data_IF_778402214032
#
_entry.id   IF_778402214032
#
_cell.length_a   1.000
_cell.length_b   1.000
_cell.length_c   1.000
_cell.angle_alpha   90.00
_cell.angle_beta   90.00
_cell.angle_gamma   90.00
#
_symmetry.space_group_name_H-M   'P 1'
#
loop_
_entity.id
_entity.type
_entity.pdbx_description
1 polymer ?
#
# COMPACT_ATOMS: atom_id res chain seq x y z
N UNK A 1 24.58 4.83 10.33
CA UNK A 1 23.60 5.20 9.64
C UNK A 1 22.46 4.28 9.79
N UNK A 2 22.14 3.43 9.44
CA UNK A 2 21.29 2.50 9.45
C UNK A 2 20.83 2.22 10.67
N UNK A 3 21.52 1.49 11.63
CA UNK A 3 20.71 1.30 13.00
C UNK A 3 20.36 2.61 13.64
N UNK A 4 20.73 3.79 13.51
CA UNK A 4 19.72 5.02 13.65
C UNK A 4 18.67 5.17 12.78
N UNK A 5 18.81 5.05 11.87
CA UNK A 5 16.92 4.90 10.83
C UNK A 5 16.36 3.91 11.74
N UNK A 6 16.56 2.70 12.23
CA UNK A 6 15.84 1.44 12.47
C UNK A 6 15.71 2.24 13.78
N UNK A 7 16.54 2.65 14.62
CA UNK A 7 15.85 3.30 16.11
C UNK A 7 14.57 4.31 16.02
N UNK A 8 14.81 5.36 14.64
CA UNK A 8 14.09 6.40 14.21
C UNK A 8 12.78 5.90 14.21
N UNK A 9 12.79 4.29 13.53
CA UNK A 9 11.46 4.37 12.82
C UNK A 9 10.90 3.47 13.98
N UNK A 10 11.60 2.78 14.78
CA UNK A 10 10.47 2.26 16.26
C UNK A 10 10.41 3.31 17.51
N UNK A 11 10.72 4.58 17.12
CA UNK A 11 10.60 5.64 17.82
C UNK A 11 8.59 6.05 17.53
N UNK A 12 7.92 6.10 18.78
CA UNK A 12 6.64 6.54 18.54
C UNK A 12 6.57 8.04 18.54
N UNK A 13 5.63 8.59 17.76
CA UNK A 13 5.29 9.92 18.08
C UNK A 13 4.91 10.54 19.42
N UNK A 14 5.40 11.23 20.42
CA UNK A 14 5.09 11.31 21.59
C UNK A 14 3.21 12.42 21.51
N UNK A 15 2.82 12.25 22.27
CA UNK A 15 1.56 12.75 22.35
C UNK A 15 1.60 14.18 22.45
N UNK A 16 2.44 14.35 23.46
CA UNK A 16 2.88 16.10 23.44
C UNK A 16 4.03 16.77 23.28
N UNK A 17 5.01 16.30 22.69
CA UNK A 17 6.38 16.24 22.07
C UNK A 17 6.49 16.07 20.47
N UNK A 18 6.04 16.68 19.53
CA UNK A 18 6.77 16.67 17.91
C UNK A 18 8.11 16.95 17.80
N UNK A 19 8.41 17.12 19.14
CA UNK A 19 10.39 17.54 18.99
C UNK A 19 11.20 16.23 18.59
N UNK A 20 11.25 15.23 19.34
CA UNK A 20 12.20 14.15 19.17
C UNK A 20 12.22 13.63 17.80
N UNK A 21 11.01 12.72 17.99
CA UNK A 21 10.76 11.92 16.22
C UNK A 21 11.58 12.99 15.23
N UNK A 22 10.85 14.24 14.85
CA UNK A 22 10.94 15.07 13.92
C UNK A 22 12.53 14.89 14.07
N UNK A 23 13.21 15.81 15.03
CA UNK A 23 14.71 15.69 15.10
C UNK A 23 15.60 14.37 14.56
N UNK A 24 15.19 13.40 15.20
CA UNK A 24 15.67 12.30 14.75
C UNK A 24 15.52 12.29 13.21
N UNK A 25 14.49 12.10 12.63
CA UNK A 25 14.03 12.18 10.93
C UNK A 25 14.78 13.49 10.39
N UNK A 26 14.92 14.66 10.83
CA UNK A 26 15.92 15.46 10.05
C UNK A 26 17.58 15.55 10.39
N UNK A 27 17.79 15.03 11.65
CA UNK A 27 19.43 14.08 11.78
C UNK A 27 19.53 13.15 10.24
N UNK A 28 18.74 12.17 10.56
CA UNK A 28 18.65 11.04 9.20
C UNK A 28 18.42 11.90 8.06
N UNK A 29 18.24 12.66 7.77
CA UNK A 29 18.30 13.84 6.30
C UNK A 29 19.70 14.01 5.93
N UNK A 30 19.65 15.27 7.08
CA UNK A 30 21.37 15.63 7.17
C UNK A 30 22.37 14.97 6.96
N UNK A 31 22.66 13.89 7.65
CA UNK A 31 23.79 12.67 7.75
C UNK A 31 23.00 12.25 6.00
N UNK A 32 22.50 11.35 5.41
CA UNK A 32 22.42 11.13 4.39
C UNK A 32 22.93 11.90 3.22
N UNK A 33 22.33 13.43 3.27
CA UNK A 33 22.91 14.54 2.40
C UNK A 33 24.58 14.41 2.53
N UNK A 34 25.06 14.90 3.89
CA UNK A 34 26.44 14.87 4.15
C UNK A 34 27.19 13.44 3.41
N UNK A 35 26.75 12.46 3.66
CA UNK A 35 27.59 11.36 3.15
C UNK A 35 27.36 11.14 1.56
N UNK A 36 26.38 11.58 0.87
CA UNK A 36 26.46 11.76 -0.25
C UNK A 36 26.71 12.81 -1.02
N UNK A 37 27.28 13.91 -0.43
CA UNK A 37 27.96 15.14 -0.83
C UNK A 37 29.43 14.79 -0.48
N UNK A 38 29.76 13.67 0.26
CA UNK A 38 30.93 13.32 0.31
C UNK A 38 31.23 12.10 -1.23
N UNK A 39 30.15 11.84 -1.81
CA UNK A 39 30.15 11.13 -3.01
C UNK A 39 30.59 9.32 -2.26
N UNK A 40 30.09 9.07 -0.81
CA UNK A 40 30.02 8.15 -0.21
C UNK A 40 28.66 7.42 -0.42
N UNK A 41 28.84 5.65 -1.62
CA UNK A 41 27.77 5.49 -1.54
C UNK A 41 28.25 3.61 -1.41
N UNK A 42 27.05 3.10 -0.43
CA UNK A 42 26.77 2.04 0.26
C UNK A 42 26.03 0.77 0.38
N UNK A 43 25.68 -0.21 0.32
CA UNK A 43 24.50 -0.78 0.55
C UNK A 43 23.88 -0.63 1.52
N UNK A 44 24.32 -0.02 3.11
CA UNK A 44 23.79 0.73 4.01
C UNK A 44 23.40 1.63 4.12
N UNK A 45 23.61 2.76 3.33
CA UNK A 45 23.20 4.06 2.89
C UNK A 45 21.57 3.54 1.87
N UNK A 46 21.39 2.87 1.52
CA UNK A 46 20.83 3.03 0.10
C UNK A 46 19.20 1.98 1.25
N UNK A 47 19.95 1.00 2.45
CA UNK A 47 19.30 0.70 3.10
C UNK A 47 18.70 1.53 4.01
N UNK A 48 19.48 2.41 4.86
CA UNK A 48 18.99 3.28 5.42
C UNK A 48 18.01 4.62 4.63
N UNK A 49 18.37 4.60 3.70
CA UNK A 49 17.28 5.80 2.75
C UNK A 49 16.06 4.85 2.56
N UNK A 50 15.53 3.61 2.38
CA UNK A 50 14.54 2.99 2.16
C UNK A 50 13.90 3.01 3.46
N UNK A 51 14.76 3.14 5.20
CA UNK A 51 14.10 3.45 6.12
C UNK A 51 13.40 4.41 6.06
N UNK A 52 14.18 5.17 5.63
CA UNK A 52 13.68 6.79 5.76
C UNK A 52 12.50 7.24 4.81
N UNK A 53 12.69 6.55 3.65
CA UNK A 53 11.34 6.71 2.66
C UNK A 53 10.03 6.27 3.71
N UNK A 54 10.35 4.74 4.20
CA UNK A 54 8.96 4.38 4.84
C UNK A 54 8.64 5.16 6.22
N UNK A 55 9.76 5.68 6.51
CA UNK A 55 9.09 6.31 7.82
C UNK A 55 8.44 7.69 7.58
N UNK A 56 8.66 8.31 6.39
CA UNK A 56 7.84 9.57 5.71
C UNK A 56 6.84 9.15 5.40
N UNK A 57 6.44 7.65 4.67
CA UNK A 57 4.78 7.25 4.40
C UNK A 57 4.36 6.98 5.69
N UNK A 58 4.87 5.82 6.72
CA UNK A 58 4.13 5.62 7.92
C UNK A 58 3.63 7.07 8.28
N UNK A 59 4.59 7.94 8.67
CA UNK A 59 4.14 9.54 9.23
C UNK A 59 3.51 10.88 8.48
N UNK A 60 2.99 10.43 7.26
CA UNK A 60 2.39 11.48 6.06
C UNK A 60 2.69 12.06 5.42
N UNK A 61 4.37 11.68 5.87
CA UNK A 61 4.87 12.86 4.88
C UNK A 61 5.03 12.53 3.30
N UNK A 62 4.54 12.87 2.52
CA UNK A 62 4.30 12.13 1.22
C UNK A 62 5.00 12.57 0.61
N UNK A 63 4.96 14.47 0.17
CA UNK A 63 5.85 14.91 -1.09
C UNK A 63 7.27 14.21 -0.50
N UNK A 64 7.83 14.23 1.11
CA UNK A 64 9.30 13.69 1.06
C UNK A 64 9.27 12.35 0.57
N UNK A 65 8.47 11.46 1.04
CA UNK A 65 8.45 9.98 0.78
C UNK A 65 8.96 9.75 -0.34
N UNK A 66 8.08 10.61 -1.77
CA UNK A 66 7.97 10.58 -2.94
C UNK A 66 9.61 10.79 -3.76
N UNK A 67 10.08 11.98 -3.14
CA UNK A 67 11.31 11.93 -3.48
C UNK A 67 12.13 11.28 -3.01
N UNK A 68 12.52 10.71 -1.61
CA UNK A 68 13.18 9.93 -0.94
C UNK A 68 13.23 8.72 -2.05
N UNK A 69 12.13 7.58 -2.46
CA UNK A 69 11.74 6.39 -3.00
C UNK A 69 12.44 7.06 -4.45
N UNK A 70 12.61 8.15 -4.89
CA UNK A 70 13.27 8.15 -6.43
C UNK A 70 14.45 8.72 -6.02
N UNK A 71 15.01 9.10 -5.09
CA UNK A 71 16.17 9.10 -5.06
C UNK A 71 17.22 7.45 -4.41
N UNK A 72 16.43 7.07 -3.65
CA UNK A 72 16.79 5.65 -3.32
C UNK A 72 16.33 4.86 -4.42
N UNK A 73 15.70 4.59 -5.31
CA UNK A 73 16.22 3.95 -6.76
C UNK A 73 17.19 4.17 -7.62
N UNK A 74 17.18 5.61 -7.78
CA UNK A 74 18.22 5.76 -8.42
C UNK A 74 19.84 5.43 -7.04
N UNK A 75 19.81 5.73 -6.48
CA UNK A 75 21.01 4.97 -5.53
C UNK A 75 21.17 3.50 -5.54
N UNK A 76 20.20 3.39 -5.52
CA UNK A 76 20.37 1.42 -5.96
C UNK A 76 20.86 1.28 -7.01
N UNK A 77 20.28 1.70 -8.41
CA UNK A 77 20.94 1.70 -9.74
C UNK A 77 22.52 1.63 -9.89
N UNK A 78 23.00 3.51 -9.20
CA UNK A 78 23.87 3.29 -8.89
C UNK A 78 25.03 2.17 -8.40
N UNK A 79 24.49 1.67 -7.38
CA UNK A 79 25.21 0.42 -6.50
C UNK A 79 25.56 -1.01 -7.66
N UNK A 80 24.32 -1.09 -8.10
CA UNK A 80 24.29 -2.11 -9.11
C UNK A 80 25.14 -2.03 -10.08
N UNK A 81 25.27 -0.42 -10.69
CA UNK A 81 25.91 -0.51 -12.20
C UNK A 81 27.31 -0.68 -11.66
N UNK A 82 28.07 0.08 -10.45
CA UNK A 82 28.95 -0.15 -9.86
C UNK A 82 29.56 -1.58 -9.60
N UNK A 83 28.87 -2.88 -9.15
CA UNK A 83 29.17 -3.75 -8.60
C UNK A 83 29.16 -4.53 -10.26
N UNK A 84 28.48 -4.05 -10.92
CA UNK A 84 29.11 -4.77 -12.19
C UNK A 84 30.00 -4.13 -13.29
N UNK A 85 30.52 -3.20 -12.62
CA UNK A 85 31.82 -2.71 -13.64
C UNK A 85 33.19 -3.41 -12.67
N UNK A 86 33.15 -3.40 -11.45
CA UNK A 86 34.37 -4.10 -10.32
C UNK A 86 34.26 -5.39 -10.73
N UNK A 87 33.09 -6.19 -11.67
CA UNK A 87 33.11 -7.66 -11.42
C UNK A 87 33.79 -8.35 -12.65
N UNK A 88 34.85 -9.01 -13.30
CA UNK A 88 35.28 -9.51 -14.64
C UNK A 88 34.71 -9.69 -15.67
N UNK A 89 34.84 -9.88 -16.76
CA UNK A 89 33.94 -9.95 -17.77
C UNK A 89 33.86 -11.60 -18.13
N UNK A 90 34.05 -12.78 -17.56
CA UNK A 90 33.76 -13.73 -17.31
C UNK A 90 32.07 -14.46 -17.14
N UNK A 91 32.17 -15.51 -18.24
CA UNK A 91 30.15 -15.84 -17.85
C UNK A 91 29.91 -15.48 -16.28
N UNK A 92 28.73 -14.87 -16.40
CA UNK A 92 28.50 -14.93 -14.68
C UNK A 92 27.83 -16.42 -14.12
N UNK A 93 28.30 -16.23 -12.78
CA UNK A 93 27.96 -16.55 -11.72
C UNK A 93 26.86 -15.88 -11.70
N UNK A 94 25.34 -16.89 -12.01
CA UNK A 94 24.39 -16.17 -12.81
C UNK A 94 24.17 -14.50 -12.16
N UNK A 95 23.74 -13.38 -13.01
CA UNK A 95 23.04 -12.19 -12.53
C UNK A 95 21.74 -12.05 -11.46
N UNK A 96 22.05 -13.16 -10.59
CA UNK A 96 20.75 -13.08 -9.67
C UNK A 96 21.62 -12.52 -8.50
N UNK A 97 20.93 -10.77 -8.01
CA UNK A 97 20.72 -10.38 -7.13
C UNK A 97 20.80 -10.94 -5.57
N UNK A 98 22.25 -10.18 -4.54
CA UNK A 98 22.51 -11.17 -3.36
C UNK A 98 21.04 -10.78 -2.54
N UNK A 99 20.40 -11.55 -1.53
CA UNK A 99 19.23 -11.70 -0.72
C UNK A 99 19.19 -10.32 -0.03
N UNK A 100 20.24 -9.67 0.30
CA UNK A 100 20.26 -7.93 0.94
C UNK A 100 19.64 -7.05 -0.16
N UNK A 101 20.75 -6.95 -1.74
CA UNK A 101 19.77 -6.11 -2.76
C UNK A 101 18.56 -6.82 -3.09
N UNK A 102 18.27 -8.22 -2.88
CA UNK A 102 16.59 -8.36 -3.37
C UNK A 102 15.49 -7.63 -2.50
N UNK A 103 16.02 -8.03 -1.00
CA UNK A 103 15.05 -7.00 0.10
C UNK A 103 15.29 -5.90 0.04
N UNK A 104 15.98 -5.02 -0.18
CA UNK A 104 16.21 -3.58 -0.97
C UNK A 104 15.22 -3.21 -2.24
N UNK A 105 15.19 -3.97 -2.95
CA UNK A 105 14.69 -3.51 -4.10
C UNK A 105 13.39 -3.97 -3.94
N UNK A 106 12.93 -5.13 -3.18
CA UNK A 106 11.13 -5.47 -2.44
C UNK A 106 10.71 -4.08 -2.13
N UNK A 107 11.63 -3.98 -1.07
CA UNK A 107 11.08 -2.48 -0.32
C UNK A 107 11.13 -1.42 -0.56
N UNK A 108 11.66 -0.92 -1.95
CA UNK A 108 12.20 0.24 -2.88
C UNK A 108 10.38 0.05 -3.64
N UNK A 109 10.26 -1.16 -4.20
CA UNK A 109 9.01 -1.65 -5.30
C UNK A 109 7.84 -1.30 -3.95
N UNK A 110 7.85 -1.89 -3.42
CA UNK A 110 6.50 -1.66 -2.37
C UNK A 110 6.22 -0.24 -2.36
N UNK A 111 7.21 0.25 -1.51
CA UNK A 111 7.09 1.78 -1.30
C UNK A 111 6.75 2.80 -2.38
N UNK A 112 7.35 2.40 -3.80
CA UNK A 112 6.78 2.93 -5.08
C UNK A 112 5.29 2.56 -5.25
N UNK A 113 5.09 1.53 -5.07
CA UNK A 113 3.28 1.03 -5.44
C UNK A 113 2.65 2.02 -4.58
N UNK A 114 3.15 1.98 -3.06
CA UNK A 114 2.12 2.90 -2.25
C UNK A 114 2.00 3.85 -2.72
N UNK A 115 2.95 4.49 -3.35
CA UNK A 115 2.90 5.97 -3.49
C UNK A 115 1.55 6.49 -4.89
N UNK A 116 2.41 5.11 -5.75
CA UNK A 116 1.47 5.43 -6.83
C UNK A 116 0.11 5.16 -7.21
N UNK A 117 -0.26 4.60 -5.72
CA UNK A 117 -1.97 4.20 -6.25
C UNK A 117 -3.00 5.44 -5.55
N UNK A 118 -1.49 6.17 -4.18
CA UNK A 118 -2.24 7.61 -4.11
C UNK A 118 -2.45 8.75 -4.93
N UNK A 119 -0.91 8.54 -5.86
CA UNK A 119 -1.38 9.71 -6.76
C UNK A 119 -2.07 9.64 -8.15
N UNK A 120 -2.64 8.72 -7.96
CA UNK A 120 -4.51 7.97 -8.95
C UNK A 120 -3.76 7.35 -10.54
N UNK A 121 -3.05 8.42 -11.61
CA UNK A 121 -2.75 8.51 -12.77
C UNK A 121 -0.88 8.07 -12.85
N UNK A 122 -0.34 8.42 -12.26
CA UNK A 122 0.97 8.51 -12.30
C UNK A 122 1.62 6.93 -12.22
N UNK A 123 2.45 6.73 -13.39
CA UNK A 123 3.10 5.69 -13.68
C UNK A 123 4.40 5.76 -12.70
N UNK A 124 4.64 4.39 -12.01
CA UNK A 124 5.42 4.17 -10.99
C UNK A 124 7.18 4.20 -10.98
N UNK A 125 8.30 4.74 -10.38
CA UNK A 125 9.07 5.36 -10.38
C UNK A 125 10.18 3.72 -10.98
N UNK A 126 9.74 2.71 -10.29
CA UNK A 126 9.80 1.07 -11.11
C UNK A 126 9.38 0.86 -11.98
N UNK A 127 8.38 1.30 -12.52
CA UNK A 127 7.78 0.52 -13.77
C UNK A 127 8.54 0.56 -15.29
N UNK A 128 9.65 1.25 -15.07
CA UNK A 128 11.04 1.50 -15.80
C UNK A 128 11.55 0.53 -15.36
N UNK A 129 12.20 -0.29 -14.17
CA UNK A 129 13.04 -0.86 -14.11
C UNK A 129 13.10 -2.21 -14.87
N UNK A 130 14.06 -2.85 -15.13
CA UNK A 130 14.59 -3.88 -16.02
C UNK A 130 13.66 -5.19 -15.38
N UNK A 131 13.24 -5.72 -16.74
CA UNK A 131 12.85 -7.08 -16.91
C UNK A 131 13.68 -7.75 -16.07
N UNK A 132 15.07 -8.23 -16.01
CA UNK A 132 16.42 -8.82 -15.84
C UNK A 132 16.02 -8.32 -13.78
N UNK A 133 15.96 -7.75 -13.61
CA UNK A 133 15.61 -7.34 -12.36
C UNK A 133 14.38 -8.08 -11.58
N UNK A 134 13.34 -7.64 -11.66
CA UNK A 134 12.06 -8.54 -11.72
C UNK A 134 12.29 -10.04 -11.65
N UNK A 135 12.82 -10.65 -12.90
CA UNK A 135 13.00 -11.94 -13.29
C UNK A 135 14.18 -13.04 -11.90
N UNK A 136 15.16 -11.83 -12.06
CA UNK A 136 15.79 -12.16 -11.07
C UNK A 136 15.53 -12.18 -9.65
N UNK A 137 14.91 -11.51 -9.61
CA UNK A 137 14.18 -11.18 -8.08
C UNK A 137 13.07 -12.08 -7.73
N UNK A 138 12.33 -12.22 -9.14
CA UNK A 138 11.45 -13.74 -8.98
C UNK A 138 11.91 -14.82 -8.28
N UNK A 139 12.87 -14.73 -9.16
CA UNK A 139 13.96 -16.29 -9.23
C UNK A 139 14.37 -16.76 -7.41
N UNK A 140 14.86 -15.25 -7.31
CA UNK A 140 15.53 -15.39 -5.69
C UNK A 140 14.72 -15.61 -4.70
N UNK A 141 13.14 -14.64 -5.21
CA UNK A 141 12.30 -14.08 -3.77
C UNK A 141 11.12 -15.40 -3.64
N UNK A 142 10.90 -16.06 -4.84
CA UNK A 142 10.11 -17.58 -4.67
C UNK A 142 10.84 -18.48 -4.31
N UNK A 143 10.63 -18.66 -2.81
CA UNK A 143 11.42 -20.24 -2.80
C UNK A 143 11.13 -21.08 -4.01
N UNK A 144 12.10 -21.98 -3.51
CA UNK A 144 11.21 -23.71 -4.70
C UNK A 144 10.19 -23.85 -3.36
N UNK A 145 9.33 -24.91 -4.07
CA UNK A 145 8.38 -25.53 -3.20
C UNK A 145 9.32 -26.44 -2.11
N UNK A 146 9.95 -26.76 -1.91
CA UNK A 146 10.08 -27.31 -0.97
C UNK A 146 11.12 -26.38 0.80
N UNK A 147 10.84 -24.95 0.65
CA UNK A 147 11.09 -24.30 2.09
C UNK A 147 10.27 -24.56 2.81
N UNK A 148 10.47 -25.13 3.55
CA UNK A 148 8.98 -25.35 4.65
C UNK A 148 9.03 -24.47 5.56
N UNK A 149 10.03 -23.57 6.02
CA UNK A 149 9.87 -22.43 6.52
C UNK A 149 9.27 -20.98 6.60
N UNK A 150 7.97 -21.21 6.46
CA UNK A 150 7.00 -20.14 6.16
C UNK A 150 6.99 -19.06 7.15
N UNK A 151 8.16 -18.96 8.48
CA UNK A 151 8.26 -18.23 9.09
C UNK A 151 9.36 -17.39 8.88
N UNK A 152 10.22 -17.51 8.21
CA UNK A 152 11.38 -17.00 7.57
C UNK A 152 10.89 -15.65 7.22
N UNK A 153 12.07 -14.41 7.35
CA UNK A 153 11.70 -12.82 6.82
C UNK A 153 12.09 -13.21 5.55
N UNK A 154 12.68 -13.91 4.77
CA UNK A 154 12.50 -14.02 3.25
C UNK A 154 10.70 -14.58 2.98
N UNK A 155 10.70 -15.39 3.42
CA UNK A 155 9.05 -15.95 2.64
C UNK A 155 8.51 -14.61 2.73
N UNK A 156 8.08 -14.33 4.21
CA UNK A 156 7.21 -12.91 4.52
C UNK A 156 7.75 -11.63 3.14
N UNK A 157 8.41 -11.44 2.95
CA UNK A 157 9.20 -10.47 1.94
C UNK A 157 8.99 -11.10 0.39
N UNK A 158 8.62 -12.67 0.25
CA UNK A 158 8.08 -12.90 -1.19
C UNK A 158 6.78 -12.37 -1.15
N UNK A 159 6.35 -13.26 -0.33
CA UNK A 159 4.93 -12.77 -0.23
C UNK A 159 4.00 -11.16 -0.40
N UNK A 160 4.77 -10.27 0.10
CA UNK A 160 4.65 -8.67 -0.01
C UNK A 160 4.76 -8.57 -1.06
N UNK A 161 6.25 -8.82 -1.55
CA UNK A 161 6.61 -8.23 -3.15
C UNK A 161 5.76 -9.36 -3.85
N UNK A 162 5.01 -10.44 -4.48
CA UNK A 162 4.21 -10.94 -4.92
C UNK A 162 2.73 -10.22 -4.72
N UNK A 163 2.47 -9.69 -3.56
CA UNK A 163 1.34 -9.01 -3.27
C UNK A 163 1.51 -7.31 -3.71
N UNK A 164 2.61 -6.45 -3.94
CA UNK A 164 2.58 -5.47 -4.54
C UNK A 164 3.06 -5.79 -6.35
N UNK A 165 3.70 -6.78 -6.63
CA UNK A 165 3.61 -6.66 -8.27
C UNK A 165 1.97 -7.13 -8.45
N UNK A 166 1.21 -7.91 -8.08
CA UNK A 166 0.35 -8.16 -8.89
C UNK A 166 -0.85 -6.51 -8.40
N UNK A 167 -0.66 -5.80 -7.61
CA UNK A 167 -0.94 -4.65 -6.97
C UNK A 167 -0.87 -3.69 -8.50
N UNK A 168 0.10 -3.69 -9.09
CA UNK A 168 0.57 -2.75 -9.72
C UNK A 168 0.47 -3.50 -10.89
N UNK A 169 0.60 -4.41 -11.32
CA UNK A 169 -0.07 -4.66 -12.84
C UNK A 169 -1.86 -4.60 -12.51
N UNK A 170 -2.58 -4.71 -11.83
CA UNK A 170 -3.98 -4.58 -11.38
C UNK A 170 -4.08 -2.39 -11.66
N UNK A 171 -3.47 -1.77 -10.79
CA UNK A 171 -3.38 -0.80 -11.13
C UNK A 171 -2.96 -0.10 -12.72
N UNK A 172 -2.16 -0.96 -13.41
CA UNK A 172 -1.85 -0.48 -14.57
C UNK A 172 -2.52 -0.82 -15.88
N UNK A 173 -3.31 -2.05 -15.64
CA UNK A 173 -4.44 -2.66 -16.03
C UNK A 173 -5.71 -1.47 -16.26
N UNK A 174 -6.00 -1.25 -15.02
CA UNK A 174 -7.52 -0.22 -15.08
C UNK A 174 -6.78 1.14 -15.66
N UNK A 175 -5.79 1.48 -15.80
CA UNK A 175 -5.10 3.37 -15.60
C UNK A 175 -4.76 3.19 -16.95
N UNK A 176 -4.08 2.33 -17.52
CA UNK A 176 -3.36 2.25 -18.80
C UNK A 176 -4.48 1.23 -19.66
N UNK A 177 -5.62 0.87 -19.97
CA UNK A 177 -6.10 0.32 -21.09
C UNK A 177 -5.34 0.11 -22.81
N UNK A 178 -5.39 -1.30 -22.94
CA UNK A 178 -4.76 -1.31 -24.31
C UNK A 178 -5.98 -0.47 -25.66
N UNK A 179 -7.06 -0.54 -25.17
CA UNK A 179 -8.16 -0.48 -26.17
C UNK A 179 -9.10 -1.37 -26.41
N UNK A 180 -8.59 -2.60 -26.27
CA UNK A 180 -9.48 -3.80 -26.69
C UNK A 180 -9.70 -3.95 -24.95
N UNK A 181 -11.36 -3.77 -24.84
CA UNK A 181 -11.99 -3.94 -23.89
C UNK A 181 -12.34 -5.39 -23.21
N UNK A 182 -12.82 -6.16 -24.55
CA UNK A 182 -12.14 -7.72 -24.13
C UNK A 182 -10.62 -8.11 -23.22
N UNK A 183 -10.40 -7.75 -24.37
CA UNK A 183 -8.75 -8.47 -23.73
C UNK A 183 -8.33 -7.89 -22.21
N UNK A 184 -8.53 -6.26 -22.30
CA UNK A 184 -8.33 -5.58 -20.88
C UNK A 184 -9.29 -6.14 -20.11
N UNK A 185 -10.71 -6.60 -19.77
CA UNK A 185 -11.28 -7.51 -18.75
C UNK A 185 -10.80 -8.82 -18.49
N UNK A 186 -10.69 -9.32 -19.82
CA UNK A 186 -10.02 -10.81 -18.90
C UNK A 186 -8.75 -10.57 -18.41
N UNK A 187 -7.71 -9.65 -18.88
CA UNK A 187 -6.52 -9.70 -17.81
C UNK A 187 -7.02 -9.27 -16.21
N UNK A 188 -7.92 -8.26 -15.94
CA UNK A 188 -8.45 -7.64 -15.13
C UNK A 188 -8.90 -9.33 -13.96
N UNK A 189 -9.30 -10.31 -14.41
CA UNK A 189 -10.07 -11.09 -14.24
C UNK A 189 -9.04 -12.15 -13.62
N UNK A 190 -8.13 -12.15 -14.71
CA UNK A 190 -6.66 -13.17 -14.02
C UNK A 190 -6.04 -12.33 -13.59
N UNK A 191 -5.60 -11.48 -12.91
CA UNK A 191 -5.31 -10.57 -11.71
C UNK A 191 -6.12 -10.65 -10.55
N UNK A 192 -7.64 -10.54 -10.49
CA UNK A 192 -8.30 -10.81 -9.84
C UNK A 192 -8.03 -12.14 -8.83
N UNK A 193 -8.14 -13.24 -9.97
CA UNK A 193 -8.12 -14.69 -9.28
C UNK A 193 -6.80 -14.99 -9.02
N UNK A 194 -5.22 -14.25 -9.31
CA UNK A 194 -4.36 -14.25 -9.04
C UNK A 194 -4.02 -13.84 -7.03
N UNK A 195 -4.41 -12.60 -7.38
CA UNK A 195 -5.00 -11.82 -5.97
C UNK A 195 -5.41 -12.85 -4.82
N UNK A 196 -6.85 -13.65 -5.40
CA UNK A 196 -7.79 -14.35 -4.54
C UNK A 196 -6.70 -15.39 -4.21
N UNK A 197 -6.18 -16.52 -4.98
CA UNK A 197 -4.91 -17.04 -4.99
C UNK A 197 -4.07 -17.03 -4.39
N UNK A 198 -3.37 -15.66 -4.52
CA UNK A 198 -2.19 -15.45 -3.06
C UNK A 198 -2.92 -15.19 -1.88
N UNK A 199 -3.93 -14.53 -1.40
CA UNK A 199 -4.31 -14.46 -0.49
C UNK A 199 -4.92 -15.98 0.28
N UNK A 200 -5.46 -16.96 -0.29
CA UNK A 200 -5.59 -18.13 0.07
C UNK A 200 -4.67 -18.39 0.64
N UNK A 201 -3.14 -18.74 -0.01
CA UNK A 201 -1.95 -18.92 0.63
C UNK A 201 -1.59 -17.94 1.94
N UNK A 202 -1.35 -17.22 1.42
CA UNK A 202 -0.95 -16.33 3.00
C UNK A 202 -2.22 -16.21 3.61
N UNK A 203 -2.97 -16.39 3.93
CA UNK A 203 -3.95 -16.69 5.09
C UNK A 203 -3.33 -18.49 5.58
N UNK A 204 -3.19 -18.98 5.08
CA UNK A 204 -2.92 -20.44 5.47
C UNK A 204 -1.98 -20.23 5.99
N UNK A 205 -0.81 -19.94 5.49
CA UNK A 205 0.92 -19.40 6.19
C UNK A 205 0.82 -18.86 7.70
N UNK A 206 -0.23 -17.73 7.67
CA UNK A 206 0.15 -16.85 9.08
C UNK A 206 -0.87 -17.56 9.94
N UNK A 207 -1.99 -18.06 9.82
CA UNK A 207 -3.04 -18.28 10.64
C UNK A 207 -4.09 -17.00 11.04
N UNK A 208 -5.55 -17.42 11.29
CA UNK A 208 -6.24 -16.19 10.76
C UNK A 208 -6.50 -15.09 11.61
N UNK A 209 -5.55 -15.64 13.24
CA UNK A 209 -5.63 -14.24 14.10
C UNK A 209 -4.48 -13.05 13.90
N UNK A 210 -4.01 -13.50 12.65
CA UNK A 210 -2.44 -12.40 12.68
C UNK A 210 -2.83 -11.57 11.18
N UNK A 211 -3.70 -11.81 10.57
CA UNK A 211 -4.10 -11.74 9.13
C UNK A 211 -3.72 -9.77 8.76
N UNK A 212 -4.95 -9.22 9.85
CA UNK A 212 -4.49 -7.67 10.08
C UNK A 212 -3.00 -7.03 10.10
N UNK A 213 -1.93 -7.92 10.79
CA UNK A 213 -0.79 -7.71 10.39
C UNK A 213 -0.01 -7.97 9.44
N UNK A 214 -0.90 -8.90 8.37
CA UNK A 214 -0.09 -9.27 6.97
C UNK A 214 0.09 -7.71 6.28
N UNK A 215 1.10 -7.43 5.62
CA UNK A 215 1.26 -6.68 4.70
C UNK A 215 0.53 -6.98 3.45
N UNK A 216 1.48 -8.06 3.09
CA UNK A 216 0.99 -8.77 1.81
C UNK A 216 -0.41 -9.15 1.35
N UNK A 217 -1.64 -9.53 2.69
CA UNK A 217 -3.20 -9.21 2.68
C UNK A 217 -3.68 -7.97 2.11
N UNK A 218 -3.05 -7.05 3.20
CA UNK A 218 -3.16 -5.78 2.73
C UNK A 218 -3.29 -5.11 1.63
N UNK A 219 -2.01 -5.20 1.07
CA UNK A 219 -1.92 -5.13 -0.82
C UNK A 219 -2.94 -5.82 -1.52
N UNK A 220 -2.61 -7.36 -1.16
CA UNK A 220 -3.49 -7.98 -2.14
C UNK A 220 -5.60 -7.33 -1.69
N UNK A 221 -5.71 -6.94 -0.77
CA UNK A 221 -7.12 -6.42 -0.36
C UNK A 221 -7.33 -4.96 -1.25
N UNK A 222 -5.89 -3.80 -1.01
CA UNK A 222 -5.82 -2.91 -1.66
C UNK A 222 -6.22 -3.18 -3.42
N UNK A 223 -5.86 -4.21 -3.65
CA UNK A 223 -5.71 -4.48 -5.19
C UNK A 223 -7.40 -4.86 -5.57
N UNK A 224 -8.07 -6.09 -4.88
CA UNK A 224 -9.01 -5.98 -5.06
C UNK A 224 -10.50 -4.79 -4.88
N UNK A 225 -9.94 -4.56 -4.04
CA UNK A 225 -11.24 -2.89 -3.88
C UNK A 225 -10.86 -1.58 -5.20
N UNK A 226 -9.71 -1.64 -5.92
CA UNK A 226 -9.23 -0.89 -6.87
C UNK A 226 -10.07 -1.83 -7.95
N UNK A 227 -10.41 -2.83 -8.14
CA UNK A 227 -10.64 -3.94 -9.11
C UNK A 227 -12.10 -3.90 -9.64
N UNK A 228 -12.55 -4.03 -7.50
CA UNK A 228 -14.38 -4.12 -7.69
C UNK A 228 -14.76 -3.14 -7.45
N UNK A 229 -13.84 -1.58 -6.94
CA UNK A 229 -14.79 -0.38 -7.27
C UNK A 229 -14.84 0.05 -8.75
N UNK A 230 -13.73 -0.14 -9.76
CA UNK A 230 -13.67 -0.14 -11.03
C UNK A 230 -14.98 -0.70 -11.57
N UNK A 231 -15.23 -1.89 -11.61
CA UNK A 231 -15.92 -2.70 -11.96
C UNK A 231 -17.50 -2.33 -11.87
N UNK A 232 -17.77 -1.74 -10.60
CA UNK A 232 -19.04 -1.31 -9.89
C UNK A 232 -19.41 0.27 -10.31
N UNK A 233 -18.06 1.39 -11.36
CA UNK A 233 -18.39 2.16 -12.17
C UNK A 233 -18.68 2.13 -13.34
N UNK A 234 -18.69 0.82 -14.10
CA UNK A 234 -18.66 0.30 -15.69
C UNK A 234 -20.12 0.54 -15.95
N UNK A 235 -20.81 1.81 -16.84
CA UNK A 235 -21.86 2.18 -17.01
C UNK A 235 -22.78 1.59 -17.69
N UNK A 236 -24.57 0.98 -18.05
CA UNK A 236 -24.93 -0.13 -18.71
C UNK A 236 -24.95 0.10 -20.42
N UNK A 237 -24.09 -0.91 -21.17
CA UNK A 237 -24.63 -0.43 -22.23
C UNK A 237 -24.75 -1.78 -22.97
N UNK A 238 -24.62 -3.13 -22.16
CA UNK A 238 -24.83 -4.52 -22.40
C UNK A 238 -25.11 -5.56 -21.26
N UNK A 239 -25.42 -6.09 -21.21
CA UNK A 239 -25.88 -7.44 -20.32
C UNK A 239 -24.27 -7.76 -19.20
N UNK A 240 -23.62 -8.27 -20.31
CA UNK A 240 -22.64 -8.91 -19.57
C UNK A 240 -21.79 -7.77 -19.20
N UNK A 241 -21.76 -6.22 -19.00
CA UNK A 241 -21.35 -5.52 -18.05
C UNK A 241 -22.03 -5.29 -17.16
N UNK A 242 -23.29 -5.71 -17.09
CA UNK A 242 -24.84 -5.64 -15.87
C UNK A 242 -24.07 -6.24 -15.32
N UNK A 243 -23.89 -7.92 -15.45
CA UNK A 243 -23.45 -9.07 -14.82
C UNK A 243 -21.92 -8.65 -13.84
N UNK A 244 -21.43 -8.14 -14.81
CA UNK A 244 -19.86 -7.80 -13.91
C UNK A 244 -20.43 -6.86 -13.05
N UNK A 245 -20.72 -5.53 -13.34
CA UNK A 245 -21.10 -4.55 -12.14
C UNK A 245 -21.79 -5.05 -10.85
N UNK A 246 -22.97 -6.27 -11.01
CA UNK A 246 -23.43 -6.18 -9.78
C UNK A 246 -22.19 -7.69 -9.47
N UNK A 247 -21.48 -8.37 -9.64
CA UNK A 247 -20.36 -9.53 -9.33
C UNK A 247 -19.74 -8.22 -7.96
N UNK A 248 -18.84 -7.35 -9.00
CA UNK A 248 -17.85 -6.36 -8.39
C UNK A 248 -18.87 -5.71 -7.14
N UNK A 249 -19.63 -5.10 -7.41
CA UNK A 249 -20.80 -4.64 -6.27
C UNK A 249 -20.80 -5.48 -4.91
N UNK A 250 -21.53 -6.78 -5.46
CA UNK A 250 -21.80 -7.91 -4.33
C UNK A 250 -19.88 -7.98 -3.43
N UNK A 251 -18.87 -8.71 -4.50
CA UNK A 251 -17.56 -8.82 -3.45
C UNK A 251 -17.18 -7.71 -3.05
N UNK A 252 -17.36 -6.22 -3.38
CA UNK A 252 -16.80 -5.01 -2.60
C UNK A 252 -17.86 -5.08 -1.40
N UNK A 253 -19.10 -5.56 -1.12
CA UNK A 253 -19.35 -5.28 0.06
C UNK A 253 -18.63 -6.28 1.22
N UNK A 254 -19.17 -7.68 0.81
CA UNK A 254 -18.39 -8.48 0.91
C UNK A 254 -16.93 -8.88 1.58
N UNK A 255 -15.94 -7.99 0.56
CA UNK A 255 -14.74 -7.88 1.42
C UNK A 255 -14.60 -6.38 2.17
N UNK A 256 -15.40 -5.33 2.15
CA UNK A 256 -15.52 -4.60 2.96
C UNK A 256 -16.65 -4.82 4.19
N UNK A 257 -17.40 -5.99 4.96
CA UNK A 257 -18.03 -6.24 5.79
C UNK A 257 -17.30 -7.47 6.63
N UNK A 258 -16.17 -8.07 5.60
CA UNK A 258 -15.56 -9.10 6.00
C UNK A 258 -14.04 -8.12 6.59
N UNK A 259 -13.83 -7.37 6.53
CA UNK A 259 -12.60 -6.05 6.86
C UNK A 259 -12.93 -5.34 8.16
N UNK A 260 -14.19 -5.02 7.74
CA UNK A 260 -14.77 -4.57 9.28
C UNK A 260 -14.99 -5.27 10.83
N UNK A 261 -15.20 -6.61 10.24
CA UNK A 261 -15.60 -7.55 11.20
C UNK A 261 -14.28 -8.27 11.75
N UNK A 262 -13.41 -7.91 10.85
CA UNK A 262 -12.12 -8.00 11.71
C UNK A 262 -11.40 -7.12 12.17
N UNK A 263 -11.78 -5.78 12.36
CA UNK A 263 -11.01 -4.82 13.10
C UNK A 263 -11.84 -4.28 14.02
N UNK A 264 -13.23 -4.56 13.92
CA UNK A 264 -14.40 -4.56 15.04
C UNK A 264 -13.97 -4.71 16.70
N UNK A 265 -13.09 -5.90 16.76
CA UNK A 265 -12.02 -6.13 18.34
C UNK A 265 -11.12 -5.22 18.61
N UNK A 266 -10.78 -4.50 17.91
CA UNK A 266 -9.46 -3.60 17.98
C UNK A 266 -10.08 -1.90 18.28
N UNK A 267 -10.94 -1.84 17.82
CA UNK A 267 -11.97 -0.68 17.79
C UNK A 267 -12.45 -0.70 19.16
N UNK A 268 -13.51 -1.92 19.39
CA UNK A 268 -13.96 -1.93 20.73
C UNK A 268 -13.36 -2.33 21.61
N UNK A 269 -12.05 -2.37 21.68
CA UNK A 269 -11.12 -2.52 23.03
C UNK A 269 -10.94 -4.52 23.31
N UNK A 270 -11.59 -5.10 22.41
CA UNK A 270 -11.36 -6.57 22.98
C UNK A 270 -10.60 -7.07 22.85
N UNK A 271 -9.50 -6.80 21.86
CA UNK A 271 -8.08 -7.21 21.06
C UNK A 271 -7.23 -5.71 21.54
N UNK A 272 -6.02 -6.00 22.11
CA UNK A 272 -4.75 -5.49 22.61
C UNK A 272 -4.19 -5.62 20.66
N UNK A 273 -4.21 -3.93 20.35
CA UNK A 273 -3.42 -4.11 19.43
C UNK A 273 -1.87 -4.33 19.28
N UNK A 274 -1.12 -5.13 18.89
CA UNK A 274 0.54 -5.01 18.99
C UNK A 274 0.64 -4.20 17.59
N UNK A 275 0.88 -2.63 17.95
CA UNK A 275 0.79 -1.59 16.92
C UNK A 275 2.71 -1.66 16.12
N UNK A 276 3.59 -2.71 16.89
CA UNK A 276 4.52 -2.49 16.51
C UNK A 276 4.87 -3.63 15.46
N UNK A 277 3.72 -5.00 15.45
CA UNK A 277 3.41 -5.87 14.00
C UNK A 277 2.66 -5.19 12.54
N UNK A 278 1.95 -4.71 13.19
CA UNK A 278 1.12 -3.56 12.24
C UNK A 278 2.25 -3.47 11.01
N UNK A 279 1.29 -3.63 9.48
CA UNK A 279 1.88 -2.94 8.11
C UNK A 279 1.43 -1.95 8.11
N UNK A 280 2.68 -0.54 7.44
CA UNK A 280 2.37 0.67 7.04
C UNK A 280 0.91 0.37 6.02
N UNK A 281 0.80 -1.25 5.28
CA UNK A 281 0.34 -1.12 3.89
C UNK A 281 -1.69 -1.19 4.84
N UNK A 282 -1.79 -1.82 5.81
CA UNK A 282 -2.81 -1.86 6.53
C UNK A 282 -3.42 -0.36 7.17
N UNK A 283 -3.04 0.31 6.93
CA UNK A 283 -3.16 1.83 7.20
C UNK A 283 -4.22 2.10 5.86
N UNK A 284 -3.17 2.44 4.53
CA UNK A 284 -3.86 2.83 3.47
C UNK A 284 -4.90 1.54 3.06
N UNK A 285 -5.14 0.26 2.92
CA UNK A 285 -6.32 -0.33 2.82
C UNK A 285 -7.36 -0.02 3.50
N UNK A 286 -7.51 -0.18 4.99
CA UNK A 286 -8.62 1.01 5.95
C UNK A 286 -8.63 2.02 5.16
N UNK A 287 -8.16 2.84 5.19
CA UNK A 287 -8.21 4.54 4.30
C UNK A 287 -9.03 4.31 3.27
N UNK A 288 -8.23 2.92 2.45
CA UNK A 288 -9.34 2.90 1.05
C UNK A 288 -10.43 2.41 1.50
N UNK A 289 -10.83 1.55 2.20
CA UNK A 289 -12.38 1.02 2.81
C UNK A 289 -13.05 2.20 3.57
N UNK A 290 -12.75 2.83 3.95
CA UNK A 290 -13.74 4.08 4.64
C UNK A 290 -13.66 5.38 3.11
N UNK A 291 -13.05 5.35 2.64
CA UNK A 291 -12.77 6.13 1.69
C UNK A 291 -13.95 6.09 0.26
N UNK A 292 -14.40 4.71 0.11
CA UNK A 292 -15.57 3.66 -0.62
C UNK A 292 -16.54 3.89 0.04
N UNK A 293 -16.41 3.51 0.99
CA UNK A 293 -17.98 3.25 2.24
C UNK A 293 -18.43 5.01 2.57
N UNK A 294 -17.05 6.25 2.58
CA UNK A 294 -17.81 7.60 2.48
C UNK A 294 -18.57 7.85 0.76
N UNK A 295 -18.21 7.10 -0.05
CA UNK A 295 -18.43 7.25 -1.53
C UNK A 295 -19.76 7.29 -1.51
N UNK A 296 -19.96 5.82 -1.06
CA UNK A 296 -21.15 4.89 -1.34
C UNK A 296 -22.48 5.81 -0.49
N UNK A 297 -21.87 6.17 0.70
CA UNK A 297 -23.08 6.49 1.69
C UNK A 297 -23.52 8.05 0.89
N UNK A 298 -23.00 8.64 0.06
CA UNK A 298 -23.34 9.98 -0.22
C UNK A 298 -23.79 9.81 -1.99
N UNK A 299 -24.23 8.41 -2.44
CA UNK A 299 -24.30 7.82 -3.75
C UNK A 299 -25.72 7.19 -3.51
N UNK A 300 -26.16 6.13 -2.65
CA UNK A 300 -26.58 5.38 -2.49
C UNK A 300 -27.74 6.08 -0.92
N UNK A 301 -28.82 5.56 -0.69
CA UNK A 301 -29.82 6.06 0.58
C UNK A 301 -28.74 5.43 1.84
N UNK A 302 -28.47 6.10 3.04
CA UNK A 302 -27.79 5.86 3.59
C UNK A 302 -27.98 4.65 4.26
N UNK A 303 -27.56 3.30 4.20
CA UNK A 303 -27.42 2.16 4.70
C UNK A 303 -26.81 2.10 5.68
N UNK A 304 -27.80 1.91 7.20
CA UNK A 304 -27.10 1.68 8.51
C UNK A 304 -25.53 0.49 8.92
N UNK A 305 -25.91 -0.31 7.63
CA UNK A 305 -24.07 -1.28 7.69
C UNK A 305 -23.49 -0.39 7.26
N UNK A 306 -23.50 0.36 6.05
CA UNK A 306 -22.20 1.54 5.83
C UNK A 306 -21.66 2.55 6.85
N UNK A 307 -22.64 2.94 7.81
CA UNK A 307 -22.20 3.99 8.73
C UNK A 307 -21.37 2.93 9.98
N UNK A 308 -21.95 1.70 9.99
CA UNK A 308 -21.39 1.35 11.17
C UNK A 308 -19.53 0.48 10.56
N UNK A 309 -19.31 0.39 9.55
CA UNK A 309 -18.09 0.08 8.68
C UNK A 309 -17.75 1.25 8.83
N UNK A 310 -18.22 2.32 8.77
CA UNK A 310 -17.01 3.98 8.27
C UNK A 310 -16.56 4.25 9.93
N UNK A 311 -17.81 3.79 11.14
CA UNK A 311 -17.31 3.93 12.18
C UNK A 311 -16.62 3.18 12.75
N UNK A 312 -16.18 1.67 12.21
CA UNK A 312 -15.12 0.66 12.37
C UNK A 312 -14.08 1.21 11.98
N UNK A 313 -13.98 1.78 10.65
CA UNK A 313 -12.72 1.66 9.84
C UNK A 313 -11.88 3.22 10.27
N UNK A 314 -12.62 4.44 10.99
CA UNK A 314 -12.29 5.44 10.75
C UNK A 314 -11.78 5.38 12.69
N UNK A 315 -12.47 5.10 13.93
CA UNK A 315 -12.08 3.85 14.97
C UNK A 315 -10.79 3.78 14.81
N UNK A 316 -10.41 2.55 13.85
CA UNK A 316 -9.42 1.77 13.87
C UNK A 316 -8.37 2.64 13.66
N UNK A 317 -8.08 3.20 12.31
CA UNK A 317 -7.28 4.43 12.16
C UNK A 317 -7.01 5.81 13.51
N UNK A 318 -8.07 6.21 13.88
CA UNK A 318 -7.79 6.67 15.27
C UNK A 318 -6.78 5.79 16.58
N UNK A 319 -7.21 4.67 16.72
CA UNK A 319 -6.42 4.20 17.10
C UNK A 319 -4.87 3.70 17.21
N UNK A 320 -4.53 3.37 15.34
CA UNK A 320 -3.17 3.56 15.36
C UNK A 320 -2.39 4.60 15.03
N UNK A 321 -3.18 6.20 14.92
CA UNK A 321 -2.29 7.55 14.84
C UNK A 321 -1.26 7.23 16.06
N UNK A 322 -1.85 6.47 17.24
CA UNK A 322 -0.65 6.70 18.59
C UNK A 322 0.37 6.69 17.84
N UNK A 323 0.62 5.38 16.96
CA UNK A 323 1.86 4.57 16.68
C UNK A 323 2.36 5.53 15.21
N UNK A 324 1.24 5.73 14.18
CA UNK A 324 1.74 6.30 13.04
C UNK A 324 1.01 7.23 12.62
N UNK A 325 1.23 8.49 12.25
CA UNK A 325 0.86 9.47 12.09
C UNK A 325 0.02 9.74 10.34
N UNK A 326 0.65 8.88 9.85
CA UNK A 326 -0.23 8.86 8.67
C UNK A 326 -1.80 8.63 8.70
N UNK A 327 -2.41 7.81 9.81
CA UNK A 327 -3.32 7.65 9.89
C UNK A 327 -4.48 8.87 10.45
N UNK A 328 -3.21 9.76 10.94
CA UNK A 328 -4.70 11.08 11.21
C UNK A 328 -4.44 11.82 10.02
N UNK A 329 -3.58 12.22 8.62
CA UNK A 329 -3.52 12.48 8.06
C UNK A 329 -4.80 11.78 6.23
N UNK A 330 -5.29 10.55 7.15
CA UNK A 330 -6.23 9.72 6.24
C UNK A 330 -7.43 10.70 7.23
N UNK A 331 -7.53 10.70 8.30
CA UNK A 331 -8.56 11.19 8.44
C UNK A 331 -9.08 12.05 8.56
N UNK A 332 -8.13 13.85 8.33
CA UNK A 332 -8.19 14.52 7.65
C UNK A 332 -8.66 14.53 6.07
N UNK A 333 -8.09 13.83 5.92
CA UNK A 333 -8.54 13.68 3.75
C UNK A 333 -9.91 13.10 3.69
N UNK A 334 -10.62 11.87 4.22
CA UNK A 334 -11.69 11.49 4.68
C UNK A 334 -12.99 12.71 5.25
N UNK A 335 -12.26 13.57 6.08
CA UNK A 335 -13.08 14.61 6.42
C UNK A 335 -13.14 15.77 5.43
N UNK A 336 -12.18 16.13 4.19
CA UNK A 336 -11.89 17.53 3.18
C UNK A 336 -13.04 16.80 2.24
N UNK A 337 -13.45 15.58 2.21
CA UNK A 337 -14.10 14.79 1.19
C UNK A 337 -15.88 14.66 1.57
N UNK A 338 -15.90 14.60 2.88
CA UNK A 338 -17.05 14.92 3.38
C UNK A 338 -17.73 16.39 3.63
N UNK A 339 -16.86 17.14 3.60
CA UNK A 339 -17.09 18.78 3.82
C UNK A 339 -18.00 18.99 2.68
N UNK A 340 -17.30 19.50 1.27
CA UNK A 340 -17.96 20.56 0.20
C UNK A 340 -19.12 19.88 0.01
N UNK A 341 -19.54 18.24 0.35
CA UNK A 341 -20.73 18.05 0.11
C UNK A 341 -22.15 17.86 0.50
N UNK A 342 -21.77 17.59 2.16
CA UNK A 342 -22.58 17.59 3.70
C UNK A 342 -22.98 19.43 3.10
N UNK A 343 -22.40 20.58 3.07
CA UNK A 343 -22.61 21.85 2.28
C UNK A 343 -23.53 21.83 1.08
N UNK A 344 -23.42 20.99 -0.04
CA UNK A 344 -24.54 21.49 -1.31
C UNK A 344 -25.28 20.31 -0.62
N UNK A 345 -25.94 19.19 0.50
CA UNK A 345 -26.87 18.49 0.90
C UNK A 345 -27.81 19.81 1.74
N UNK A 346 -27.34 20.61 2.53
CA UNK A 346 -27.35 21.73 3.36
C UNK A 346 -28.47 22.63 2.17
N UNK A 347 -27.43 23.14 1.27
CA UNK A 347 -27.71 24.13 0.17
C UNK A 347 -29.04 23.29 -0.67
N UNK A 348 -29.18 21.91 -1.03
CA UNK A 348 -30.66 21.36 -1.58
C UNK A 348 -31.41 21.14 -0.87
N UNK A 349 -31.10 20.80 1.03
CA UNK A 349 -32.21 21.16 1.66
C UNK A 349 -33.30 22.26 1.75
N UNK A 350 -32.19 23.55 1.73
CA UNK A 350 -33.11 24.50 1.55
C UNK A 350 -33.42 25.06 0.76
N UNK A 351 -33.28 24.55 -0.48
CA UNK A 351 -34.11 25.18 -1.36
C UNK A 351 -35.34 24.19 -1.79
N UNK A 352 -35.26 22.82 -0.90
CA UNK A 352 -36.53 22.22 -1.25
C UNK A 352 -37.89 22.76 -0.15
N UNK A 353 -37.11 23.46 0.92
CA UNK A 353 -38.17 24.09 2.05
C UNK A 353 -38.67 25.35 1.34
N UNK A 354 -38.13 25.84 0.74
CA UNK A 354 -38.06 27.40 0.16
C UNK A 354 -39.21 27.06 -0.57
N UNK A 355 -39.48 25.89 -1.18
CA UNK A 355 -40.62 25.99 -2.65
C UNK A 355 -42.06 25.49 -2.07
N UNK A 356 -42.47 25.28 -0.84
CA UNK A 356 -43.51 24.70 -0.72
C UNK A 356 -44.45 26.55 0.50
N UNK A 357 -43.58 27.49 0.00
CA UNK A 357 -44.60 28.61 0.62
C UNK A 357 -45.61 29.41 -0.35
#
# INVERSE_FOLDING_TARGET
MLSFCIVMLDTRPPLSEGSKCKSLYLWAKSWTSLIEGLGIHSLELVQARTLIALFEVVHGLYPAAYISVGATTRATDALNIHSRYLSSPDPPNNGTPTPEVAFIWCGIYTLDRYMAIESGSRLSLTGSVTPDIHDGLRKLICPSLYDEDHTSAFYKVSRLYGAADILDKMHTALNNPTGDSAADAQHIMLLLETASNLQAIVTKDIGYTDEVYSGALSLCNTGLFLAYENASKLTFIDEIITTCNTIGTMSLNDLLATLAAKLDPFVNGTTIADFDRLSPFTMLMVYRAAALVTQRLLVENTCQDNLRMLRIFRGFLRTVSERWLCCERYLELLDENTTPRLLKFIEQGQNTDSGNT
#
